data_IF_844967553019
#
_entry.id   IF_844967553019
#
_cell.length_a   1.000
_cell.length_b   1.000
_cell.length_c   1.000
_cell.angle_alpha   90.00
_cell.angle_beta   90.00
_cell.angle_gamma   90.00
#
_symmetry.space_group_name_H-M   'P 1'
#
loop_
_entity.id
_entity.type
_entity.pdbx_description
1 polymer ?
#
# COMPACT_ATOMS: atom_id res chain seq x y z
N UNK A 1 3.31 -13.89 -9.45
CA UNK A 1 4.02 -12.43 -8.64
C UNK A 1 2.76 -11.63 -7.92
N UNK A 2 1.55 -11.78 -8.38
CA UNK A 2 0.63 -11.15 -8.00
C UNK A 2 0.00 -11.84 -6.54
N UNK A 3 0.27 -13.09 -6.24
CA UNK A 3 0.11 -13.95 -5.01
C UNK A 3 0.77 -13.39 -4.19
N UNK A 4 2.31 -13.09 -4.48
CA UNK A 4 3.40 -12.69 -3.06
C UNK A 4 3.00 -11.85 -3.23
N UNK A 5 2.36 -10.36 -3.53
CA UNK A 5 1.88 -8.81 -3.20
C UNK A 5 0.68 -9.08 -2.50
N UNK A 6 0.01 -9.92 -2.50
CA UNK A 6 -1.38 -9.92 -1.85
C UNK A 6 -0.98 -10.25 -0.07
N UNK A 7 0.22 -11.25 -0.24
CA UNK A 7 0.24 -12.17 0.84
C UNK A 7 1.60 -10.86 1.44
N UNK A 8 2.22 -10.40 0.92
CA UNK A 8 3.05 -9.78 1.67
C UNK A 8 2.84 -8.36 2.40
N UNK A 9 1.77 -7.69 1.31
CA UNK A 9 1.24 -6.33 2.28
C UNK A 9 0.52 -6.54 3.53
N UNK A 10 -0.10 -7.41 3.68
CA UNK A 10 -0.52 -8.14 5.27
C UNK A 10 0.05 -8.80 6.20
N UNK A 11 1.70 -9.07 5.53
CA UNK A 11 2.39 -8.99 6.67
C UNK A 11 3.65 -8.30 6.76
N UNK A 12 3.57 -7.48 5.78
CA UNK A 12 4.76 -6.25 5.45
C UNK A 12 4.81 -5.17 6.82
N UNK A 13 3.67 -4.55 7.58
CA UNK A 13 3.54 -4.19 9.05
C UNK A 13 4.19 -4.90 9.77
N UNK A 14 3.83 -6.15 10.06
CA UNK A 14 4.34 -7.15 11.05
C UNK A 14 6.06 -7.71 10.63
N UNK A 15 6.62 -8.00 9.83
CA UNK A 15 8.15 -7.76 9.39
C UNK A 15 8.92 -6.77 9.88
N UNK A 16 7.93 -5.31 9.43
CA UNK A 16 8.95 -4.14 9.36
C UNK A 16 8.92 -3.57 10.89
N UNK A 17 7.97 -4.17 12.26
CA UNK A 17 7.53 -4.17 13.34
C UNK A 17 9.31 -4.76 14.02
N UNK A 18 9.48 -6.03 13.92
CA UNK A 18 10.70 -7.01 14.01
C UNK A 18 11.55 -5.94 14.01
N UNK A 19 11.68 -5.55 12.83
CA UNK A 19 13.10 -4.57 12.73
C UNK A 19 13.09 -3.25 13.24
N UNK A 20 12.34 -2.90 14.38
CA UNK A 20 12.39 -1.78 15.24
C UNK A 20 13.01 -1.97 16.74
N UNK A 21 13.41 -2.75 16.87
CA UNK A 21 14.36 -3.43 17.99
C UNK A 21 13.32 -3.04 19.56
N UNK A 22 13.91 -2.58 20.78
CA UNK A 22 12.87 -2.51 22.15
C UNK A 22 11.26 -1.78 21.85
N UNK A 23 11.59 -1.20 20.90
CA UNK A 23 9.82 -1.08 21.00
C UNK A 23 8.71 -2.02 20.63
N UNK A 24 9.40 -2.66 20.06
CA UNK A 24 8.16 -4.31 19.65
C UNK A 24 7.82 -5.14 20.98
N UNK A 25 6.68 -4.80 21.21
CA UNK A 25 6.16 -5.62 22.11
C UNK A 25 5.11 -7.13 21.47
N UNK A 26 5.07 -7.97 22.51
CA UNK A 26 4.17 -8.86 21.97
C UNK A 26 2.80 -9.17 21.67
N UNK A 27 2.08 -7.86 22.45
CA UNK A 27 0.98 -7.47 22.24
C UNK A 27 1.00 -6.74 21.00
N UNK A 28 2.12 -5.85 20.69
CA UNK A 28 1.52 -5.09 19.07
C UNK A 28 2.00 -5.72 18.04
N UNK A 29 2.90 -6.97 17.89
CA UNK A 29 2.77 -7.79 17.31
C UNK A 29 1.27 -8.61 16.65
N UNK A 30 0.74 -9.01 18.18
CA UNK A 30 -0.64 -9.75 17.98
C UNK A 30 -1.53 -8.57 17.35
N UNK A 31 -1.25 -7.23 18.04
CA UNK A 31 -2.38 -6.20 17.18
C UNK A 31 -2.35 -6.13 16.14
N UNK A 32 -1.00 -5.86 15.31
CA UNK A 32 -0.78 -5.56 13.96
C UNK A 32 -1.42 -6.96 13.41
N UNK A 33 -0.98 -8.28 13.62
CA UNK A 33 -2.11 -9.62 12.99
C UNK A 33 -3.47 -9.84 13.43
N UNK A 34 -3.61 -8.83 14.27
CA UNK A 34 -5.62 -8.72 14.24
C UNK A 34 -5.95 -7.91 13.55
N UNK A 35 -5.08 -7.14 12.20
CA UNK A 35 -5.61 -6.03 10.97
C UNK A 35 -6.24 -5.41 11.53
N UNK A 36 -5.80 -4.29 12.52
CA UNK A 36 -6.61 -3.29 13.21
C UNK A 36 -7.34 -1.99 12.00
N UNK A 37 -7.56 -1.51 12.38
CA UNK A 37 -8.81 -0.50 10.56
C UNK A 37 -7.22 0.21 9.71
N UNK A 38 -6.07 0.95 11.10
CA UNK A 38 -5.36 1.24 10.19
C UNK A 38 -4.36 0.35 9.19
N UNK A 39 -4.34 -1.03 9.41
CA UNK A 39 -3.39 -1.94 9.11
C UNK A 39 -4.00 -2.24 7.71
N UNK A 40 -6.04 -2.56 7.90
CA UNK A 40 -6.50 -2.67 6.66
C UNK A 40 -6.28 -1.67 5.71
N UNK A 41 -6.93 -0.49 6.18
CA UNK A 41 -6.90 0.82 5.10
C UNK A 41 -5.59 0.91 4.39
N UNK A 42 -4.28 0.37 5.19
CA UNK A 42 -3.26 0.26 4.45
C UNK A 42 -3.14 -0.58 3.30
N UNK A 43 -3.35 -1.73 4.02
CA UNK A 43 -3.46 -2.72 2.62
C UNK A 43 -4.59 -2.55 1.31
N UNK A 44 -5.64 -1.92 1.77
CA UNK A 44 -6.92 -1.48 0.65
C UNK A 44 -5.79 -0.34 -0.34
N UNK A 45 -5.64 0.53 -0.22
CA UNK A 45 -4.41 1.71 -0.95
C UNK A 45 -3.07 1.01 -1.39
N UNK A 46 -2.42 -0.39 -0.81
CA UNK A 46 -1.62 -0.55 -1.66
C UNK A 46 -2.07 -1.74 -2.72
N UNK A 47 -3.23 -2.26 -2.20
CA UNK A 47 -3.86 -3.42 -3.12
C UNK A 47 -4.51 -2.19 -4.38
N UNK A 48 -5.61 -1.68 -4.39
CA UNK A 48 -5.91 -1.01 -5.21
C UNK A 48 -5.35 0.63 -5.56
N UNK A 49 -4.62 0.55 -5.33
CA UNK A 49 -3.49 1.57 -6.55
C UNK A 49 -2.28 0.59 -7.29
N UNK A 50 -2.09 -0.46 -6.79
CA UNK A 50 -1.35 -1.35 -7.71
C UNK A 50 -2.38 -2.30 -8.62
N UNK A 51 -3.77 -2.86 -8.34
CA UNK A 51 -4.65 -3.09 -9.34
C UNK A 51 -4.94 -2.17 -10.56
N UNK A 52 -4.96 -0.64 -10.48
CA UNK A 52 -5.16 0.81 -11.53
C UNK A 52 -4.46 0.73 -12.10
N UNK A 53 -3.03 0.51 -11.72
CA UNK A 53 -1.73 1.07 -12.81
C UNK A 53 -1.18 -0.10 -13.34
N UNK A 54 -1.10 -1.36 -12.99
CA UNK A 54 -0.59 -2.57 -13.41
C UNK A 54 -1.48 -2.94 -14.37
N UNK A 55 -3.17 -2.67 -14.45
CA UNK A 55 -4.29 -3.30 -15.20
C UNK A 55 -3.80 -3.76 -16.32
N UNK A 56 -3.16 -3.33 -17.26
CA UNK A 56 -3.01 -3.26 -18.80
C UNK A 56 -1.98 -4.06 -19.03
N UNK A 57 -0.65 -3.67 -18.11
CA UNK A 57 0.49 -4.74 -18.22
C UNK A 57 0.31 -6.52 -17.83
N UNK A 58 -0.82 -6.54 -16.82
CA UNK A 58 -0.78 -8.05 -16.28
C UNK A 58 -2.17 -8.49 -17.11
N UNK A 59 -2.81 -7.84 -17.69
CA UNK A 59 -3.46 -8.19 -19.18
C UNK A 59 -2.82 -8.85 -20.11
N UNK A 60 -1.70 -8.17 -20.81
CA UNK A 60 -0.62 -8.75 -21.89
C UNK A 60 -0.17 -9.74 -21.22
N UNK A 61 0.34 -10.24 -19.94
CA UNK A 61 1.01 -11.06 -19.47
C UNK A 61 -0.03 -12.45 -19.52
N UNK A 62 -1.08 -12.10 -19.44
CA UNK A 62 -2.21 -13.36 -19.11
C UNK A 62 -2.16 -13.67 -17.67
N UNK A 63 -1.70 -12.34 -16.91
CA UNK A 63 -1.69 -13.39 -15.76
C UNK A 63 -3.21 -13.12 -14.93
N UNK A 64 -3.23 -13.17 -13.68
CA UNK A 64 -4.53 -13.75 -12.76
C UNK A 64 -5.06 -12.51 -12.83
N UNK A 65 -6.78 -12.61 -12.85
CA UNK A 65 -8.00 -11.84 -13.16
C UNK A 65 -7.52 -10.76 -11.86
N UNK A 66 -7.39 -9.59 -12.31
CA UNK A 66 -7.27 -8.46 -11.35
C UNK A 66 -8.23 -8.24 -10.57
N UNK A 67 -8.28 -7.45 -9.59
CA UNK A 67 -9.71 -6.70 -9.23
C UNK A 67 -10.35 -5.95 -9.97
N UNK A 68 -9.96 -5.32 -10.79
CA UNK A 68 -10.97 -4.44 -12.02
C UNK A 68 -11.30 -5.64 -12.74
N UNK A 69 -10.96 -6.48 -13.39
CA UNK A 69 -11.55 -7.78 -14.06
C UNK A 69 -12.99 -7.90 -13.40
N UNK A 70 -12.86 -9.00 -12.05
CA UNK A 70 -13.02 -9.21 -11.24
C UNK A 70 -14.71 -8.63 -10.65
N UNK A 71 -14.35 -7.01 -10.54
CA UNK A 71 -15.73 -6.41 -10.31
C UNK A 71 -16.24 -5.63 -11.02
N UNK A 72 -15.83 -5.77 -12.63
CA UNK A 72 -16.88 -5.89 -13.96
C UNK A 72 -17.45 -6.92 -13.91
N UNK A 73 -17.12 -7.83 -14.25
CA UNK A 73 -17.55 -9.21 -14.71
C UNK A 73 -18.81 -9.24 -13.23
N UNK A 74 -18.44 -8.79 -11.89
CA UNK A 74 -19.41 -9.24 -10.76
C UNK A 74 -20.56 -8.44 -11.47
N UNK A 75 -20.40 -6.76 -11.14
CA UNK A 75 -21.27 -5.56 -11.43
C UNK A 75 -21.97 -5.14 -12.56
N UNK A 76 -21.21 -5.69 -13.31
CA UNK A 76 -21.80 -5.48 -15.24
C UNK A 76 -21.29 -3.71 -15.74
N UNK A 77 -20.46 -3.22 -15.37
CA UNK A 77 -19.74 -2.05 -15.12
C UNK A 77 -18.48 -2.00 -15.95
N UNK A 78 -18.59 -0.66 -16.61
CA UNK A 78 -17.00 -0.45 -17.25
C UNK A 78 -16.00 -0.41 -16.37
N UNK A 79 -15.04 -0.17 -17.24
CA UNK A 79 -13.19 -0.31 -16.82
C UNK A 79 -13.81 1.03 -15.96
N UNK A 80 -14.20 2.36 -16.51
CA UNK A 80 -13.98 3.27 -15.69
C UNK A 80 -14.93 3.63 -14.80
N UNK A 81 -15.54 3.24 -14.46
CA UNK A 81 -16.48 3.17 -13.18
C UNK A 81 -15.91 2.29 -11.94
N UNK A 82 -15.25 1.31 -12.57
CA UNK A 82 -14.33 0.60 -11.60
C UNK A 82 -12.87 1.23 -10.79
N UNK A 83 -12.28 1.88 -11.57
CA UNK A 83 -11.33 2.94 -11.53
C UNK A 83 -11.55 3.98 -10.57
N UNK A 84 -13.24 4.73 -10.91
CA UNK A 84 -13.87 5.58 -9.84
C UNK A 84 -13.96 5.38 -8.34
N UNK A 85 -14.72 3.85 -8.58
CA UNK A 85 -14.94 3.37 -7.69
C UNK A 85 -14.06 2.88 -6.33
N UNK A 86 -13.08 2.38 -7.17
CA UNK A 86 -11.62 1.91 -6.73
C UNK A 86 -10.66 3.30 -5.90
N UNK A 87 -11.04 4.30 -6.89
CA UNK A 87 -9.85 5.89 -6.33
C UNK A 87 -11.19 6.31 -4.94
N UNK A 88 -12.13 6.25 -4.60
CA UNK A 88 -13.27 6.63 -3.90
C UNK A 88 -12.78 5.71 -2.33
N UNK A 89 -12.57 4.23 -2.58
CA UNK A 89 -12.23 3.23 -1.48
C UNK A 89 -10.95 3.62 -1.22
N UNK A 90 -9.85 4.21 -1.91
CA UNK A 90 -8.35 4.66 -1.78
C UNK A 90 -9.01 5.64 -0.65
N UNK A 91 -9.74 6.88 -1.01
CA UNK A 91 -9.79 8.09 0.05
C UNK A 91 -10.30 7.49 0.83
N UNK A 92 -11.02 6.94 1.24
CA UNK A 92 -11.70 6.70 2.51
C UNK A 92 -10.98 5.77 3.24
N UNK A 93 -9.83 4.73 2.86
CA UNK A 93 -9.23 4.24 3.47
C UNK A 93 -7.80 5.30 3.78
N UNK A 94 -7.72 6.23 3.07
CA UNK A 94 -6.65 7.39 4.28
C UNK A 94 -7.54 8.34 5.08
N UNK A 95 -8.93 8.41 5.28
CA UNK A 95 -9.66 9.18 5.97
C UNK A 95 -9.91 8.02 7.69
N UNK A 96 -9.74 7.00 6.99
CA UNK A 96 -9.68 5.60 8.29
C UNK A 96 -8.55 5.64 8.80
N UNK A 97 -7.15 5.75 8.10
CA UNK A 97 -5.88 6.12 8.21
C UNK A 97 -5.93 7.37 9.58
N UNK A 98 -6.11 8.33 8.95
CA UNK A 98 -6.17 9.69 9.69
C UNK A 98 -7.37 9.49 10.77
N UNK A 99 -8.16 9.10 11.10
CA UNK A 99 -8.91 8.68 11.97
C UNK A 99 -8.35 8.24 13.65
N UNK A 100 -7.90 6.42 12.95
CA UNK A 100 -7.15 5.99 14.06
C UNK A 100 -5.50 6.54 14.44
N UNK A 101 -4.84 7.72 13.46
CA UNK A 101 -3.54 7.87 14.33
C UNK A 101 -4.09 9.13 15.09
N UNK A 102 -5.63 9.50 15.33
CA UNK A 102 -6.10 10.74 15.89
C UNK A 102 -6.89 10.04 17.11
N UNK A 103 -6.79 9.29 17.47
CA UNK A 103 -7.20 8.16 18.48
C UNK A 103 -6.18 7.55 19.08
N UNK A 104 -7.38 7.35 20.72
CA UNK A 104 -6.33 6.61 21.46
C UNK A 104 -5.98 5.32 20.95
N UNK A 105 -4.60 4.55 20.45
CA UNK A 105 -4.07 3.50 20.42
C UNK A 105 -3.46 2.57 21.19
N UNK A 106 -3.63 1.41 20.91
CA UNK A 106 -3.06 0.23 21.81
C UNK A 106 -1.77 -0.23 21.80
N UNK A 107 -1.24 0.45 20.78
CA UNK A 107 0.09 0.18 20.29
C UNK A 107 1.12 1.17 20.59
N UNK A 108 2.53 1.72 20.63
CA UNK A 108 3.31 2.73 20.79
C UNK A 108 2.93 3.76 19.24
N UNK A 109 2.80 5.26 18.81
CA UNK A 109 3.18 5.80 18.40
C UNK A 109 4.12 5.07 16.84
N UNK A 110 5.33 5.54 17.51
CA UNK A 110 6.43 5.15 15.89
C UNK A 110 5.53 3.64 15.26
N UNK A 111 4.88 2.78 15.96
CA UNK A 111 4.55 1.50 15.24
C UNK A 111 3.39 1.87 14.23
N UNK A 112 2.30 2.81 15.19
CA UNK A 112 1.38 3.58 13.97
C UNK A 112 2.06 4.16 12.95
N UNK A 113 2.93 5.07 13.36
CA UNK A 113 3.62 5.84 11.95
C UNK A 113 4.65 4.99 11.13
N UNK A 114 4.42 3.87 11.64
CA UNK A 114 5.50 2.55 10.50
C UNK A 114 4.68 2.20 9.10
N UNK A 115 3.48 1.48 10.05
CA UNK A 115 2.09 1.73 9.28
C UNK A 115 1.45 2.81 8.19
N UNK A 116 1.93 3.97 8.71
CA UNK A 116 1.11 4.79 7.75
C UNK A 116 1.98 5.14 6.48
N UNK A 117 3.82 5.20 7.35
CA UNK A 117 4.64 4.79 6.53
C UNK A 117 4.97 4.04 4.91
N UNK A 118 4.01 3.06 5.51
CA UNK A 118 4.36 1.46 4.37
C UNK A 118 3.27 2.41 3.47
N UNK A 119 1.78 2.95 3.64
CA UNK A 119 1.03 3.03 3.29
C UNK A 119 1.42 4.79 2.28
N UNK A 120 2.36 4.98 2.77
CA UNK A 120 2.79 6.25 1.97
C UNK A 120 3.53 6.30 1.00
N UNK A 121 4.57 5.10 0.92
CA UNK A 121 5.82 4.04 -0.17
C UNK A 121 4.65 3.58 -0.94
N UNK A 122 3.70 3.19 -0.77
CA UNK A 122 2.84 2.43 -1.75
C UNK A 122 2.34 3.52 -2.56
N UNK A 123 1.83 4.86 -2.54
CA UNK A 123 1.12 5.42 -2.65
C UNK A 123 2.18 6.94 -3.44
N UNK A 124 3.32 6.33 -3.53
CA UNK A 124 4.39 7.14 -4.44
C UNK A 124 4.80 5.80 -5.37
N UNK A 125 4.49 4.91 -4.96
CA UNK A 125 5.02 3.89 -6.28
C UNK A 125 4.11 3.48 -7.40
N UNK A 126 3.01 4.02 -6.57
CA UNK A 126 2.02 3.57 -7.16
C UNK A 126 0.94 5.07 -7.72
N UNK A 127 1.55 5.69 -7.64
CA UNK A 127 1.10 7.18 -8.04
C UNK A 127 0.40 7.30 -9.45
N UNK A 128 0.94 7.27 -10.45
CA UNK A 128 0.77 7.59 -11.74
C UNK A 128 1.31 6.10 -12.85
N UNK A 129 2.62 5.08 -12.51
CA UNK A 129 3.15 4.29 -12.72
C UNK A 129 2.65 3.05 -12.26
N UNK A 130 3.50 2.01 -12.22
CA UNK A 130 3.55 0.99 -11.59
C UNK A 130 5.01 0.56 -11.58
N UNK A 131 5.79 1.87 -10.73
CA UNK A 131 7.18 2.41 -10.18
C UNK A 131 7.79 1.27 -9.87
N UNK A 132 7.04 0.62 -8.91
CA UNK A 132 7.73 -0.89 -8.28
C UNK A 132 8.06 -1.51 -9.12
N UNK A 133 7.50 -2.30 -10.42
CA UNK A 133 7.84 -2.96 -11.36
C UNK A 133 8.65 -2.19 -12.29
N UNK A 134 8.30 -1.16 -13.28
CA UNK A 134 8.80 -0.60 -13.92
C UNK A 134 9.30 0.83 -13.74
N UNK A 135 10.84 1.08 -13.06
CA UNK A 135 11.32 2.21 -12.45
C UNK A 135 11.15 3.11 -13.97
N UNK A 136 10.37 4.05 -13.46
CA UNK A 136 10.41 5.73 -14.30
C UNK A 136 11.17 6.73 -13.69
N UNK A 137 11.46 7.79 -14.43
CA UNK A 137 12.62 8.61 -14.36
C UNK A 137 12.52 9.27 -13.13
N UNK A 138 11.23 9.72 -12.62
CA UNK A 138 10.77 10.03 -11.39
C UNK A 138 11.19 9.92 -10.28
N UNK A 139 11.36 8.12 -10.28
CA UNK A 139 11.77 7.08 -9.37
C UNK A 139 13.16 7.70 -9.18
N UNK A 140 13.73 7.23 -10.25
CA UNK A 140 15.15 7.03 -10.39
C UNK A 140 15.49 8.68 -10.14
N UNK A 141 15.50 9.31 -10.37
CA UNK A 141 16.07 10.59 -9.54
C UNK A 141 15.39 11.16 -8.42
N UNK A 142 14.36 10.50 -7.36
CA UNK A 142 14.10 10.65 -6.12
C UNK A 142 15.12 9.65 -5.18
N UNK A 143 15.39 8.27 -5.69
CA UNK A 143 15.92 7.53 -5.41
C UNK A 143 17.26 8.14 -5.46
N UNK A 144 18.52 8.96 -6.39
CA UNK A 144 19.71 9.29 -6.55
C UNK A 144 19.65 10.23 -6.07
N UNK A 145 18.94 11.44 -6.22
CA UNK A 145 18.44 12.70 -4.53
C UNK A 145 18.68 12.43 -3.37
N UNK A 146 18.06 11.14 -3.02
CA UNK A 146 17.99 10.54 -1.66
C UNK A 146 19.45 10.14 -0.96
N UNK A 147 19.71 9.13 -1.76
CA UNK A 147 20.49 7.68 -1.58
C UNK A 147 22.03 7.75 -1.95
N UNK A 148 22.18 8.75 -3.42
CA UNK A 148 23.57 9.23 -4.12
C UNK A 148 23.97 10.18 -3.79
N UNK A 149 23.55 11.54 -4.24
CA UNK A 149 23.70 12.63 -4.51
C UNK A 149 23.88 13.07 -2.69
N UNK A 150 25.07 13.88 -2.04
CA UNK A 150 25.08 14.36 -0.89
C UNK A 150 24.42 15.48 -1.27
N UNK A 151 23.69 16.29 0.10
CA UNK A 151 23.14 17.22 -0.07
C UNK A 151 24.68 18.35 0.25
N UNK A 152 24.60 19.63 -0.64
CA UNK A 152 26.06 20.44 -0.74
C UNK A 152 26.06 21.42 0.57
N UNK A 153 26.82 21.05 1.55
CA UNK A 153 27.23 21.72 2.21
C UNK A 153 27.68 23.37 2.41
#
# INVERSE_FOLDING_TARGET
>A
MHLYLVVTSRLAPYISFIAMGDIVTKEALEWVIMKPKIVRAASIINRLMDDIVSNEFEQERGHVVLGIECYMKQYGVSKQEVHDEFRKQIMNAWKDINKECLRPTKVPVPLLTRVVNLARVMDLLYKDEDAYTHLGGVMVEGITSMLVDPVPV
#
